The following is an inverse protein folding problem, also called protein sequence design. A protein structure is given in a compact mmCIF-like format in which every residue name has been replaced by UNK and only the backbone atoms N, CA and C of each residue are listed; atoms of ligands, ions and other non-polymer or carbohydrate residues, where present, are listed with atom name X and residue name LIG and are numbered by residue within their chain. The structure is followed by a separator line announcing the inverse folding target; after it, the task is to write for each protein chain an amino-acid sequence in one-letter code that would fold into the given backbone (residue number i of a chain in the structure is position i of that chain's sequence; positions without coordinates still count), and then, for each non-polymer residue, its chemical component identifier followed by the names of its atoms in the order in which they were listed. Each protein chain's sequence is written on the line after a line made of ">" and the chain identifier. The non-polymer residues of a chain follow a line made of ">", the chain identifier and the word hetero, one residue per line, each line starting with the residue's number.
data_IF_381664652876
#
_entry.id   IF_381664652876
#
_cell.length_a   1.000
_cell.length_b   1.000
_cell.length_c   1.000
_cell.angle_alpha   90.00
_cell.angle_beta   90.00
_cell.angle_gamma   90.00
#
_symmetry.space_group_name_H-M   'P 1'
#
loop_
_entity.id
_entity.type
_entity.pdbx_description
1 polymer ?
#
# COMPACT_ATOMS: atom_id res chain seq x y z
N UNK A 1 50.67 65.96 -0.25
CA UNK A 1 50.63 65.64 1.40
C UNK A 1 49.33 64.93 0.79
N UNK A 2 49.92 63.52 1.48
CA UNK A 2 49.12 62.01 1.18
C UNK A 2 48.58 61.34 0.26
N UNK A 3 49.58 60.20 -0.83
CA UNK A 3 49.65 59.25 -0.38
C UNK A 3 48.64 58.38 -1.62
N UNK A 4 49.49 57.91 -2.35
CA UNK A 4 48.48 56.69 -3.29
C UNK A 4 49.17 55.50 -2.43
N UNK A 5 48.10 54.21 -2.06
CA UNK A 5 48.30 53.44 -1.65
C UNK A 5 48.05 52.45 -2.92
N UNK A 6 49.23 51.49 -2.99
CA UNK A 6 49.29 50.42 -3.85
C UNK A 6 49.05 49.49 -3.00
N UNK A 7 47.62 49.05 -3.37
CA UNK A 7 47.52 46.94 -2.50
C UNK A 7 47.81 46.23 -3.53
N UNK A 8 49.35 45.42 -3.18
CA UNK A 8 49.22 44.52 -3.72
C UNK A 8 48.64 43.14 -2.95
N UNK A 9 48.13 42.42 -3.89
CA UNK A 9 47.28 41.32 -3.46
C UNK A 9 47.98 40.05 -3.67
N UNK A 10 48.50 39.41 -2.65
CA UNK A 10 50.09 38.46 -2.56
C UNK A 10 49.09 36.94 -2.71
N UNK A 11 48.87 37.09 -4.12
CA UNK A 11 47.88 35.62 -4.49
C UNK A 11 49.20 34.35 -4.21
N UNK A 12 49.19 34.13 -3.06
CA UNK A 12 50.19 32.92 -2.46
C UNK A 12 49.32 31.68 -3.07
N UNK A 13 49.95 31.25 -4.21
CA UNK A 13 49.50 29.66 -4.62
C UNK A 13 49.54 28.94 -3.95
N UNK A 14 48.45 28.15 -3.55
CA UNK A 14 48.84 26.89 -2.77
C UNK A 14 48.30 25.54 -3.87
N UNK A 15 49.04 25.46 -4.24
CA UNK A 15 49.15 24.46 -5.42
C UNK A 15 49.22 22.67 -4.84
N UNK A 16 48.04 22.82 -4.62
CA UNK A 16 47.14 21.46 -3.86
C UNK A 16 47.98 20.67 -5.64
N UNK A 17 48.41 19.78 -5.32
CA UNK A 17 48.94 18.58 -6.26
C UNK A 17 47.79 17.53 -6.37
N UNK A 18 46.61 18.14 -6.93
CA UNK A 18 45.68 17.10 -7.14
C UNK A 18 46.01 16.18 -8.19
N UNK A 19 46.87 14.86 -7.87
CA UNK A 19 47.04 14.33 -8.75
C UNK A 19 45.81 13.71 -9.39
N UNK A 20 45.22 14.25 -10.37
CA UNK A 20 44.37 13.58 -11.14
C UNK A 20 44.98 12.48 -12.18
N UNK A 21 44.67 11.49 -12.01
CA UNK A 21 44.83 9.97 -12.11
C UNK A 21 44.52 10.13 -13.81
N UNK A 22 45.64 9.72 -14.50
CA UNK A 22 44.79 9.64 -15.99
C UNK A 22 44.01 8.70 -16.44
N UNK A 23 42.63 9.30 -17.07
CA UNK A 23 41.75 8.25 -17.05
C UNK A 23 42.06 7.17 -17.74
N UNK A 24 41.66 6.22 -16.73
CA UNK A 24 41.77 4.68 -17.02
C UNK A 24 41.03 4.32 -18.53
N UNK A 25 42.83 3.82 -19.29
CA UNK A 25 42.13 3.32 -20.76
C UNK A 25 41.07 2.34 -20.68
N UNK A 26 40.48 2.09 -21.67
CA UNK A 26 39.40 1.13 -22.18
C UNK A 26 39.92 -0.37 -21.98
N UNK A 27 41.49 -0.60 -22.17
CA UNK A 27 41.71 -1.50 -22.00
C UNK A 27 41.81 -2.00 -21.00
N UNK A 28 42.10 -1.05 -19.88
CA UNK A 28 42.66 -1.49 -18.38
C UNK A 28 41.04 -1.59 -17.47
N UNK A 29 40.48 -0.79 -17.69
CA UNK A 29 39.25 -1.10 -17.43
C UNK A 29 38.62 -2.17 -18.05
N UNK A 30 38.61 -3.02 -19.17
CA UNK A 30 38.23 -3.87 -19.99
C UNK A 30 38.87 -5.02 -18.93
N UNK A 31 40.49 -4.76 -18.93
CA UNK A 31 40.93 -6.03 -18.36
C UNK A 31 40.73 -6.45 -17.16
N UNK A 32 40.42 -5.26 -16.76
CA UNK A 32 40.42 -5.59 -14.53
C UNK A 32 39.30 -5.51 -14.64
N UNK A 33 38.10 -5.45 -14.79
CA UNK A 33 36.80 -6.19 -14.29
C UNK A 33 36.63 -7.17 -14.92
N UNK A 34 37.23 -7.60 -16.03
CA UNK A 34 37.30 -9.00 -16.21
C UNK A 34 38.32 -10.09 -15.65
N UNK A 35 39.14 -9.92 -14.96
CA UNK A 35 40.00 -10.36 -14.04
C UNK A 35 39.33 -10.27 -12.86
N UNK A 36 38.40 -9.32 -12.08
CA UNK A 36 37.44 -9.84 -10.77
C UNK A 36 36.11 -10.16 -11.47
N UNK A 37 36.10 -10.26 -12.45
CA UNK A 37 34.89 -11.71 -12.83
C UNK A 37 35.26 -12.27 -12.28
N UNK A 38 36.35 -12.82 -12.83
CA UNK A 38 36.74 -14.36 -12.87
C UNK A 38 37.28 -14.80 -11.44
N UNK A 39 37.80 -14.06 -10.79
CA UNK A 39 38.06 -14.33 -9.44
C UNK A 39 36.73 -14.20 -8.53
N UNK A 40 35.59 -13.55 -9.24
CA UNK A 40 34.28 -13.79 -8.32
C UNK A 40 34.74 -12.54 -7.04
N UNK A 41 35.58 -11.39 -7.60
CA UNK A 41 35.96 -10.56 -6.68
C UNK A 41 34.45 -9.57 -6.74
N UNK A 42 33.12 -9.50 -6.44
CA UNK A 42 32.08 -8.55 -7.21
C UNK A 42 32.45 -6.97 -6.33
N UNK A 43 33.04 -6.89 -5.54
CA UNK A 43 33.25 -5.55 -5.27
C UNK A 43 34.36 -4.44 -6.02
N UNK A 44 35.03 -5.07 -5.99
CA UNK A 44 36.33 -4.89 -7.02
C UNK A 44 35.42 -4.64 -8.51
N UNK A 45 35.01 -5.04 -8.95
CA UNK A 45 33.97 -5.51 -10.33
C UNK A 45 32.95 -4.06 -10.01
N UNK A 46 32.33 -3.71 -9.06
CA UNK A 46 31.23 -3.06 -9.12
C UNK A 46 32.14 -1.48 -8.97
N UNK A 47 33.17 -1.63 -8.21
CA UNK A 47 33.14 -0.29 -7.94
C UNK A 47 34.49 0.23 -9.36
N UNK A 48 35.10 -0.35 -9.57
CA UNK A 48 35.48 0.04 -11.28
C UNK A 48 35.17 -0.16 -12.25
N UNK A 49 33.90 -0.81 -12.55
CA UNK A 49 32.77 -0.89 -13.30
C UNK A 49 31.99 0.71 -13.00
N UNK A 50 32.14 1.14 -11.91
CA UNK A 50 31.22 2.67 -11.69
C UNK A 50 32.13 3.88 -12.03
N UNK A 51 33.60 3.52 -11.89
CA UNK A 51 34.69 4.14 -11.90
C UNK A 51 34.73 4.21 -13.76
N UNK A 52 35.15 3.55 -14.71
CA UNK A 52 34.46 3.31 -16.20
C UNK A 52 33.39 3.68 -16.54
N UNK A 53 31.71 3.60 -15.95
CA UNK A 53 30.95 4.13 -16.31
C UNK A 53 30.95 5.76 -16.24
N UNK A 54 31.39 6.60 -15.40
CA UNK A 54 31.66 7.87 -14.96
C UNK A 54 32.69 8.58 -15.73
N UNK A 55 33.50 7.59 -16.24
CA UNK A 55 34.67 8.53 -17.38
C UNK A 55 34.38 7.98 -18.62
N UNK A 56 32.84 7.63 -19.13
CA UNK A 56 31.99 7.14 -20.21
C UNK A 56 32.43 6.09 -20.95
N UNK A 57 32.84 5.14 -20.00
CA UNK A 57 32.94 3.68 -20.71
C UNK A 57 31.97 2.60 -20.59
N UNK A 58 30.66 2.97 -21.61
CA UNK A 58 29.97 2.32 -21.16
C UNK A 58 29.46 1.28 -22.73
N UNK A 59 30.13 0.27 -22.49
CA UNK A 59 30.04 -1.19 -23.26
C UNK A 59 29.38 -2.28 -22.44
N UNK A 60 29.18 -2.98 -23.91
CA UNK A 60 27.82 -4.14 -23.31
C UNK A 60 28.88 -5.53 -22.61
N UNK A 61 30.72 -5.48 -22.83
CA UNK A 61 31.16 -6.69 -21.39
C UNK A 61 31.03 -6.22 -20.25
N UNK A 62 31.16 -4.89 -19.80
CA UNK A 62 31.18 -4.00 -19.06
C UNK A 62 29.60 -3.90 -17.94
N UNK A 63 28.29 -3.53 -18.63
CA UNK A 63 27.11 -3.61 -18.22
C UNK A 63 26.69 -5.21 -18.04
N UNK A 64 27.38 -6.36 -18.43
CA UNK A 64 27.15 -8.06 -18.62
C UNK A 64 27.84 -8.23 -17.18
N UNK A 65 29.19 -7.97 -16.77
CA UNK A 65 29.84 -8.16 -15.83
C UNK A 65 28.91 -7.76 -14.31
N UNK A 66 28.82 -5.96 -14.34
CA UNK A 66 28.29 -5.35 -13.22
C UNK A 66 26.86 -5.83 -13.25
N UNK A 67 25.60 -6.72 -14.03
CA UNK A 67 24.63 -6.98 -13.94
C UNK A 67 24.32 -8.33 -12.71
N UNK A 68 26.11 -9.44 -13.40
CA UNK A 68 26.02 -10.38 -12.53
C UNK A 68 26.85 -10.13 -11.57
N UNK A 69 27.58 -9.40 -11.22
CA UNK A 69 28.27 -9.13 -9.36
C UNK A 69 26.92 -8.24 -9.21
N UNK A 70 26.27 -7.52 -9.35
CA UNK A 70 24.70 -7.16 -8.58
C UNK A 70 24.10 -8.64 -8.08
N UNK A 71 23.97 -9.38 -9.50
CA UNK A 71 23.21 -10.64 -8.96
C UNK A 71 23.79 -11.80 -8.17
N UNK A 72 24.39 -11.71 -8.30
CA UNK A 72 25.49 -12.51 -7.49
C UNK A 72 25.70 -12.42 -5.77
N UNK A 73 25.24 -10.54 -5.90
CA UNK A 73 25.08 -9.98 -4.42
C UNK A 73 23.46 -9.96 -4.12
N UNK A 74 22.55 -10.88 -4.99
CA UNK A 74 20.93 -10.75 -4.57
C UNK A 74 20.42 -9.36 -4.90
N UNK A 75 21.69 -7.98 -5.59
CA UNK A 75 20.82 -6.93 -5.82
C UNK A 75 20.11 -6.81 -6.77
N UNK A 76 18.87 -7.60 -7.06
CA UNK A 76 18.12 -7.45 -8.13
C UNK A 76 17.89 -6.67 -9.27
N UNK A 77 17.25 -5.05 -7.96
CA UNK A 77 17.31 -4.22 -8.47
C UNK A 77 18.13 -3.40 -9.44
N UNK A 78 19.61 -3.66 -8.88
CA UNK A 78 20.14 -2.57 -9.62
C UNK A 78 21.08 -3.68 -10.96
N UNK A 79 21.12 -5.07 -10.74
CA UNK A 79 21.71 -6.18 -11.74
C UNK A 79 19.96 -6.04 -13.06
N UNK A 80 19.20 -5.75 -12.84
CA UNK A 80 18.17 -5.39 -14.29
C UNK A 80 18.14 -4.13 -14.33
N UNK A 81 18.83 -3.00 -13.75
CA UNK A 81 19.10 -1.87 -14.68
C UNK A 81 20.65 -2.34 -15.48
N UNK A 82 21.28 -2.58 -15.20
CA UNK A 82 22.44 -3.06 -15.65
C UNK A 82 22.37 -4.12 -17.22
N UNK A 83 21.22 -5.27 -16.87
CA UNK A 83 21.19 -6.17 -18.40
C UNK A 83 20.41 -5.50 -18.88
N UNK A 84 19.67 -4.26 -18.05
CA UNK A 84 18.60 -3.53 -19.34
C UNK A 84 19.26 -2.65 -20.42
N UNK A 85 20.70 -1.74 -19.55
CA UNK A 85 21.19 -1.45 -20.34
C UNK A 85 22.38 -2.11 -21.41
N UNK A 86 22.56 -3.56 -20.93
CA UNK A 86 23.37 -4.65 -21.68
C UNK A 86 22.03 -4.81 -22.90
N UNK A 87 21.03 -4.72 -22.90
CA UNK A 87 19.63 -5.18 -23.74
C UNK A 87 19.67 -4.48 -25.06
N UNK A 88 20.12 -2.74 -24.77
CA UNK A 88 20.37 -1.61 -25.70
C UNK A 88 21.39 -1.83 -26.40
N UNK A 89 22.25 -2.30 -25.64
CA UNK A 89 23.83 -2.49 -26.81
C UNK A 89 23.87 -2.85 -27.29
N UNK A 90 23.15 -4.40 -26.97
CA UNK A 90 23.08 -5.61 -27.91
C UNK A 90 21.80 -6.48 -27.56
N UNK A 91 20.91 -6.18 -28.71
CA UNK A 91 19.58 -6.54 -28.67
C UNK A 91 19.21 -8.00 -28.98
N UNK A 92 18.25 -8.31 -27.80
CA UNK A 92 17.89 -9.85 -27.66
C UNK A 92 19.59 -10.67 -27.12
N UNK A 93 20.63 -10.63 -26.91
CA UNK A 93 21.42 -11.24 -25.88
C UNK A 93 20.58 -12.51 -25.32
N UNK A 94 20.67 -13.70 -24.78
CA UNK A 94 19.66 -14.42 -24.34
C UNK A 94 20.19 -14.74 -23.16
N UNK A 95 21.45 -14.35 -22.54
CA UNK A 95 22.39 -14.47 -21.45
C UNK A 95 21.17 -13.06 -20.61
N UNK A 96 21.35 -12.07 -20.70
CA UNK A 96 20.71 -10.88 -20.52
C UNK A 96 19.35 -10.69 -20.07
N UNK A 97 18.57 -11.51 -21.43
CA UNK A 97 17.33 -11.85 -21.07
C UNK A 97 16.94 -12.04 -20.10
N UNK A 98 17.73 -13.62 -19.79
CA UNK A 98 17.39 -14.63 -18.72
C UNK A 98 17.82 -14.14 -17.31
N UNK A 99 19.15 -13.48 -17.50
CA UNK A 99 19.16 -12.51 -16.04
C UNK A 99 18.24 -11.85 -15.70
N UNK A 100 17.97 -10.86 -16.72
CA UNK A 100 16.58 -9.39 -16.17
C UNK A 100 15.58 -10.17 -16.21
N UNK A 101 14.86 -11.41 -16.72
CA UNK A 101 13.76 -12.06 -16.53
C UNK A 101 13.85 -12.70 -14.89
N UNK A 102 15.02 -13.62 -14.37
CA UNK A 102 14.75 -13.98 -13.02
C UNK A 102 14.90 -12.40 -12.09
N UNK A 103 15.38 -11.80 -12.64
CA UNK A 103 15.64 -10.27 -11.53
C UNK A 103 14.10 -9.76 -11.36
N UNK A 104 13.41 -10.15 -12.57
CA UNK A 104 12.21 -9.39 -12.38
C UNK A 104 11.26 -10.37 -11.44
N UNK A 105 11.81 -11.70 -11.55
CA UNK A 105 11.20 -12.43 -10.51
C UNK A 105 11.08 -12.66 -9.17
N UNK A 106 12.42 -12.65 -8.82
CA UNK A 106 12.60 -12.30 -7.57
C UNK A 106 12.77 -10.80 -7.25
N UNK A 107 11.84 -9.77 -7.84
CA UNK A 107 11.77 -8.85 -7.10
C UNK A 107 10.26 -8.39 -7.19
N UNK A 108 9.30 -9.84 -7.46
CA UNK A 108 8.04 -9.63 -7.15
C UNK A 108 7.24 -8.59 -8.35
N UNK A 109 8.19 -8.94 -9.67
CA UNK A 109 7.86 -7.83 -10.68
C UNK A 109 7.22 -9.19 -12.22
N UNK A 110 6.35 -9.54 -11.52
CA UNK A 110 5.59 -11.00 -12.89
C UNK A 110 4.95 -10.58 -13.71
N UNK A 111 4.55 -9.63 -13.86
CA UNK A 111 3.81 -8.89 -15.04
C UNK A 111 5.08 -8.08 -16.15
N UNK A 112 5.94 -7.56 -15.47
CA UNK A 112 7.32 -7.77 -16.12
C UNK A 112 8.29 -8.80 -16.61
N UNK A 113 8.02 -9.59 -15.83
CA UNK A 113 9.04 -10.89 -16.08
C UNK A 113 7.95 -11.42 -17.15
N UNK A 114 6.63 -11.59 -17.44
CA UNK A 114 5.75 -12.51 -18.35
C UNK A 114 5.91 -11.37 -19.70
N UNK A 115 6.05 -10.08 -19.62
CA UNK A 115 6.38 -9.24 -20.90
C UNK A 115 7.79 -9.48 -21.57
N UNK A 116 8.41 -9.39 -20.51
CA UNK A 116 10.06 -9.66 -21.05
C UNK A 116 10.03 -10.87 -21.75
N UNK A 117 9.56 -11.93 -21.18
CA UNK A 117 9.58 -13.36 -21.72
C UNK A 117 8.94 -13.39 -23.35
N UNK A 118 8.24 -12.20 -23.61
CA UNK A 118 8.10 -12.69 -25.11
C UNK A 118 8.70 -12.33 -26.10
N UNK A 119 10.23 -12.15 -25.68
CA UNK A 119 11.27 -11.80 -26.33
C UNK A 119 12.09 -13.24 -26.78
N UNK A 120 11.65 -14.11 -25.88
CA UNK A 120 12.66 -15.08 -26.05
C UNK A 120 12.22 -15.85 -26.74
N UNK A 121 13.39 -16.19 -27.68
CA UNK A 121 13.65 -16.89 -28.88
C UNK A 121 14.51 -18.44 -28.85
N UNK A 122 14.75 -19.56 -29.56
CA UNK A 122 15.41 -20.21 -29.83
C UNK A 122 15.24 -21.55 -28.10
N UNK A 123 16.42 -21.56 -27.56
CA UNK A 123 16.55 -22.56 -26.79
C UNK A 123 15.64 -21.86 -25.47
N UNK A 124 16.52 -20.97 -25.28
CA UNK A 124 15.87 -19.79 -23.74
C UNK A 124 14.23 -19.77 -23.90
N UNK A 125 13.61 -19.91 -25.08
CA UNK A 125 12.12 -19.68 -25.31
C UNK A 125 11.71 -21.27 -25.23
N UNK A 126 12.87 -22.51 -25.23
CA UNK A 126 12.23 -23.74 -24.93
C UNK A 126 12.37 -23.91 -23.45
N UNK A 127 13.34 -23.70 -22.46
CA UNK A 127 13.86 -23.59 -21.41
C UNK A 127 12.73 -22.87 -20.23
N UNK A 128 12.40 -21.73 -20.81
CA UNK A 128 11.26 -21.07 -19.93
C UNK A 128 10.14 -21.21 -20.64
N UNK A 129 9.09 -21.67 -20.94
CA UNK A 129 8.49 -21.04 -21.66
C UNK A 129 7.04 -20.20 -21.15
N UNK A 130 6.75 -19.69 -22.03
CA UNK A 130 5.43 -18.19 -21.51
C UNK A 130 4.20 -19.02 -20.79
N UNK A 131 4.16 -17.89 -19.80
CA UNK A 131 2.60 -18.15 -19.20
C UNK A 131 1.93 -17.82 -20.17
N UNK A 132 1.19 -18.94 -20.57
CA UNK A 132 -0.20 -18.12 -21.32
C UNK A 132 -1.12 -17.36 -20.13
N UNK A 133 -2.18 -16.98 -20.41
CA UNK A 133 -3.58 -16.74 -20.31
C UNK A 133 -3.98 -17.70 -18.94
N UNK A 134 -4.15 -16.80 -18.20
CA UNK A 134 -4.81 -17.64 -16.75
C UNK A 134 -5.80 -17.29 -16.29
N UNK A 135 -7.09 -17.82 -16.50
CA UNK A 135 -8.12 -17.37 -15.38
C UNK A 135 -7.65 -17.30 -14.26
N UNK A 136 -7.47 -18.65 -13.64
CA UNK A 136 -7.60 -19.00 -12.06
C UNK A 136 -5.58 -18.78 -11.63
N UNK A 137 -5.17 -17.24 -11.92
CA UNK A 137 -3.84 -17.36 -11.48
C UNK A 137 -3.59 -16.90 -9.86
N UNK A 138 -4.44 -16.25 -9.01
CA UNK A 138 -4.27 -16.61 -7.62
C UNK A 138 -5.82 -16.88 -7.44
N UNK A 139 -6.13 -17.43 -6.11
CA UNK A 139 -7.25 -17.66 -5.51
C UNK A 139 -6.83 -16.63 -3.94
N UNK A 140 -7.51 -15.71 -3.52
CA UNK A 140 -7.45 -15.72 -1.90
C UNK A 140 -8.61 -15.99 -1.06
N UNK A 141 -8.60 -16.23 0.53
CA UNK A 141 -9.66 -16.71 1.39
C UNK A 141 -8.56 -15.45 2.52
N UNK A 142 -9.27 -14.55 3.07
CA UNK A 142 -9.22 -13.66 4.29
C UNK A 142 -9.96 -13.85 5.38
N UNK A 143 -9.79 -13.73 6.10
CA UNK A 143 -10.60 -13.48 7.69
C UNK A 143 -9.84 -12.74 8.66
N UNK A 144 -10.97 -11.74 9.02
CA UNK A 144 -10.55 -10.47 9.71
C UNK A 144 -11.62 -10.98 10.78
N UNK A 145 -10.89 -10.77 12.34
CA UNK A 145 -12.01 -10.39 13.54
C UNK A 145 -11.43 -9.21 14.31
N UNK A 146 -12.44 -8.37 14.58
CA UNK A 146 -11.88 -6.87 15.50
C UNK A 146 -12.96 -7.31 16.99
N UNK A 147 -12.28 -6.54 17.75
CA UNK A 147 -12.15 -6.74 18.93
C UNK A 147 -12.44 -5.43 19.65
N UNK A 148 -13.53 -4.64 20.23
CA UNK A 148 -13.49 -3.35 20.73
C UNK A 148 -12.63 -3.51 22.17
N UNK A 149 -11.66 -2.37 22.63
CA UNK A 149 -11.20 -2.76 23.97
C UNK A 149 -11.75 -1.53 24.97
N UNK A 150 -13.20 -1.28 24.88
CA UNK A 150 -14.36 -0.13 24.96
C UNK A 150 -15.42 -0.61 26.30
N UNK A 151 -14.73 -1.76 27.46
CA UNK A 151 -15.90 -2.81 28.48
C UNK A 151 -16.12 -1.63 29.31
N UNK A 152 -15.54 -0.83 29.76
CA UNK A 152 -15.92 0.29 30.84
C UNK A 152 -17.24 1.01 30.30
N UNK A 153 -16.90 1.47 28.78
CA UNK A 153 -17.86 2.67 28.22
C UNK A 153 -19.31 2.16 27.65
N UNK A 154 -19.19 0.77 27.62
CA UNK A 154 -20.14 -0.36 26.70
C UNK A 154 -20.82 -0.98 28.09
N UNK A 155 -19.75 -0.85 29.65
CA UNK A 155 -20.98 -1.43 30.95
C UNK A 155 -21.72 -0.09 31.33
N UNK A 156 -20.84 0.76 31.42
CA UNK A 156 -21.44 2.03 31.92
C UNK A 156 -21.91 3.36 30.93
N UNK A 157 -22.52 3.15 29.69
CA UNK A 157 -22.97 4.50 28.81
C UNK A 157 -23.19 5.31 28.87
N UNK A 158 -23.95 5.72 30.47
CA UNK A 158 -24.47 6.73 30.60
C UNK A 158 -23.58 7.66 31.26
N UNK A 159 -22.19 7.16 32.05
CA UNK A 159 -21.28 7.71 32.39
C UNK A 159 -20.04 8.37 31.60
N UNK A 160 -20.53 8.21 30.31
CA UNK A 160 -19.94 8.84 29.05
C UNK A 160 -20.20 9.24 28.23
N UNK A 161 -21.36 8.88 27.89
CA UNK A 161 -21.92 9.59 27.04
C UNK A 161 -23.15 10.19 27.69
N UNK A 162 -23.19 11.58 27.91
CA UNK A 162 -24.14 12.95 28.38
C UNK A 162 -24.72 14.09 27.16
N UNK A 163 -25.21 13.60 26.12
CA UNK A 163 -25.31 15.10 25.26
C UNK A 163 -26.11 16.22 25.50
N UNK A 164 -26.37 17.15 25.51
CA UNK A 164 -27.19 18.06 25.82
C UNK A 164 -28.35 18.59 24.50
N UNK A 165 -28.27 17.61 23.19
CA UNK A 165 -29.35 17.49 22.26
C UNK A 165 -29.83 16.02 22.14
N UNK A 166 -31.01 15.52 21.60
CA UNK A 166 -31.57 14.82 20.65
C UNK A 166 -30.52 14.45 19.28
N UNK A 167 -29.94 13.00 19.53
CA UNK A 167 -29.18 12.61 18.60
C UNK A 167 -28.98 11.55 19.14
N UNK A 168 -27.74 10.28 18.37
CA UNK A 168 -26.66 9.28 18.45
C UNK A 168 -25.70 9.14 18.68
N UNK A 169 -25.43 8.23 18.90
CA UNK A 169 -23.92 7.92 19.10
C UNK A 169 -23.39 6.45 19.02
N UNK A 170 -22.40 6.11 18.23
CA UNK A 170 -22.16 4.51 17.63
C UNK A 170 -20.79 4.35 18.44
N UNK A 171 -20.37 3.24 19.26
CA UNK A 171 -18.79 2.63 19.62
C UNK A 171 -18.76 1.39 19.18
N UNK A 172 -17.99 1.08 18.13
CA UNK A 172 -17.91 -0.05 17.47
C UNK A 172 -17.81 -1.10 19.11
N UNK A 173 -18.11 -2.12 18.95
CA UNK A 173 -17.69 -3.44 20.50
C UNK A 173 -17.14 -4.77 19.69
N UNK A 174 -17.25 -4.77 18.12
CA UNK A 174 -16.43 -5.52 17.49
C UNK A 174 -16.89 -6.16 16.14
N UNK A 175 -16.37 -6.48 15.06
CA UNK A 175 -16.92 -7.01 13.62
C UNK A 175 -15.80 -7.81 13.27
N UNK A 176 -16.22 -8.58 12.09
CA UNK A 176 -15.77 -9.66 11.45
C UNK A 176 -16.00 -9.02 9.63
N UNK A 177 -14.72 -9.65 9.24
CA UNK A 177 -14.78 -9.64 7.29
C UNK A 177 -14.02 -11.34 7.33
N UNK A 178 -15.13 -11.39 5.81
CA UNK A 178 -14.79 -12.75 5.28
C UNK A 178 -13.98 -12.00 3.58
N UNK A 179 -13.21 -11.72 3.07
CA UNK A 179 -12.69 -11.55 1.93
C UNK A 179 -12.53 -12.59 0.90
N UNK A 180 -12.85 -12.97 0.30
CA UNK A 180 -12.86 -13.89 -1.62
C UNK A 180 -12.01 -13.49 -2.29
N UNK A 181 -11.13 -13.61 -2.81
CA UNK A 181 -10.27 -12.64 -3.96
C UNK A 181 -10.43 -13.62 -5.06
N UNK A 182 -9.90 -13.55 -6.11
CA UNK A 182 -9.18 -14.15 -7.13
C UNK A 182 -8.47 -12.50 -8.57
N UNK A 183 -7.28 -13.74 -8.90
CA UNK A 183 -6.73 -12.66 -10.04
C UNK A 183 -7.05 -13.57 -11.28
N UNK A 184 -6.92 -12.52 -12.23
CA UNK A 184 -6.53 -13.06 -13.70
C UNK A 184 -5.55 -12.66 -14.17
N UNK A 185 -4.88 -13.69 -14.81
CA UNK A 185 -3.84 -13.20 -15.63
C UNK A 185 -4.39 -12.91 -17.11
N UNK A 186 -5.15 -12.16 -17.77
CA UNK A 186 -5.13 -11.99 -18.97
C UNK A 186 -4.43 -11.64 -19.92
N UNK A 187 -3.38 -11.40 -20.01
CA UNK A 187 -2.22 -11.43 -21.18
C UNK A 187 -1.00 -10.89 -19.79
N UNK A 188 0.17 -10.80 -20.62
CA UNK A 188 1.39 -10.17 -20.32
C UNK A 188 1.38 -8.79 -20.13
N UNK A 189 1.52 -8.26 -18.81
CA UNK A 189 1.08 -7.52 -18.72
C UNK A 189 -0.02 -6.77 -18.21
N UNK A 190 -1.04 -7.54 -18.58
CA UNK A 190 -2.32 -7.21 -18.16
C UNK A 190 -3.01 -8.13 -16.87
N UNK A 191 -3.11 -7.76 -15.77
CA UNK A 191 -3.87 -8.40 -14.87
C UNK A 191 -5.27 -7.99 -14.16
N UNK A 192 -6.07 -8.72 -13.58
CA UNK A 192 -7.58 -8.42 -13.00
C UNK A 192 -7.43 -8.82 -12.01
N UNK A 193 -7.80 -7.77 -11.06
CA UNK A 193 -8.15 -8.17 -9.08
C UNK A 193 -9.50 -7.98 -8.99
N UNK A 194 -10.10 -9.11 -8.51
CA UNK A 194 -11.46 -9.29 -7.68
C UNK A 194 -11.69 -9.53 -6.10
N UNK A 195 -12.23 -8.85 -6.09
CA UNK A 195 -12.39 -9.58 -4.36
C UNK A 195 -13.82 -8.82 -3.83
N UNK A 196 -14.89 -9.87 -3.32
CA UNK A 196 -15.92 -9.91 -2.53
C UNK A 196 -15.27 -9.87 -0.67
N UNK A 197 -16.14 -8.83 -0.32
CA UNK A 197 -16.23 -8.84 0.70
C UNK A 197 -17.42 -8.66 1.89
N UNK A 198 -17.90 -9.73 2.64
CA UNK A 198 -18.63 -9.47 3.83
C UNK A 198 -18.35 -9.40 4.97
N UNK A 199 -18.80 -8.10 5.96
CA UNK A 199 -18.29 -7.73 6.90
C UNK A 199 -19.95 -7.62 7.77
N UNK A 200 -19.76 -7.93 9.11
CA UNK A 200 -20.48 -8.08 9.79
C UNK A 200 -20.22 -7.37 11.24
N UNK A 201 -20.56 -5.81 11.35
CA UNK A 201 -20.47 -5.80 12.73
C UNK A 201 -21.16 -5.01 13.80
N UNK A 202 -20.97 -5.06 14.98
CA UNK A 202 -21.80 -4.86 16.23
C UNK A 202 -21.46 -3.48 16.96
N UNK A 203 -21.82 -2.32 17.15
CA UNK A 203 -22.06 -1.43 18.26
C UNK A 203 -22.89 -1.26 19.14
N UNK A 204 -22.16 -0.64 20.33
CA UNK A 204 -22.83 0.34 21.58
C UNK A 204 -23.70 1.30 20.28
N UNK A 205 -25.61 1.75 20.58
CA UNK A 205 -25.62 2.16 20.15
C UNK A 205 -26.32 3.03 21.17
N UNK A 206 -26.11 4.26 21.10
CA UNK A 206 -27.02 5.29 21.82
C UNK A 206 -28.23 5.95 21.42
N UNK A 207 -29.05 6.15 21.49
CA UNK A 207 -29.90 7.10 21.17
C UNK A 207 -30.81 8.08 22.09
N UNK A 208 -31.22 9.11 21.82
CA UNK A 208 -31.67 9.78 22.71
C UNK A 208 -32.82 11.03 22.03
N UNK A 209 -33.92 10.65 22.42
CA UNK A 209 -34.95 11.44 21.74
C UNK A 209 -35.46 13.08 21.80
N UNK A 210 -34.53 13.69 23.07
CA UNK A 210 -34.82 14.86 24.00
C UNK A 210 -35.98 14.44 25.35
N UNK A 211 -35.95 13.34 25.50
CA UNK A 211 -36.71 12.84 26.76
C UNK A 211 -36.22 11.25 27.01
N UNK A 212 -36.17 10.20 26.48
CA UNK A 212 -36.04 9.19 26.41
C UNK A 212 -34.49 8.66 26.30
N UNK A 213 -33.79 7.64 26.83
CA UNK A 213 -32.61 7.38 26.48
C UNK A 213 -32.65 5.58 26.47
N UNK A 214 -32.23 5.40 25.26
CA UNK A 214 -32.31 3.88 24.82
C UNK A 214 -30.78 3.70 24.55
N UNK A 215 -30.28 2.63 25.20
CA UNK A 215 -29.02 1.95 24.27
C UNK A 215 -29.04 0.50 24.10
N UNK A 216 -28.33 -0.11 23.06
CA UNK A 216 -27.84 -1.38 22.80
C UNK A 216 -26.40 -1.92 22.30
N UNK A 217 -26.19 -2.85 23.16
CA UNK A 217 -24.92 -3.62 22.48
C UNK A 217 -24.59 -4.39 21.23
N UNK A 218 -25.98 -4.55 20.74
CA UNK A 218 -26.35 -5.53 19.97
C UNK A 218 -26.63 -4.87 18.54
N UNK A 219 -26.50 -3.51 18.01
CA UNK A 219 -27.25 -3.03 16.56
C UNK A 219 -26.22 -3.57 15.71
N UNK A 220 -26.76 -3.86 15.39
CA UNK A 220 -25.99 -5.16 13.90
C UNK A 220 -25.68 -4.18 12.56
N UNK A 221 -24.94 -3.78 11.97
CA UNK A 221 -24.32 -3.77 10.27
C UNK A 221 -23.77 -4.79 9.73
N UNK A 222 -24.47 -4.67 8.23
CA UNK A 222 -24.03 -5.83 7.61
C UNK A 222 -23.59 -4.72 6.15
N UNK A 223 -22.29 -5.33 5.81
CA UNK A 223 -21.93 -4.80 4.69
C UNK A 223 -21.31 -5.56 3.60
N UNK A 224 -21.95 -5.72 1.95
CA UNK A 224 -21.55 -6.30 1.28
C UNK A 224 -20.23 -5.14 0.09
N UNK A 225 -19.48 -6.01 -0.12
CA UNK A 225 -18.57 -4.80 -1.15
C UNK A 225 -17.98 -6.03 -2.28
N UNK A 226 -18.01 -5.61 -3.33
CA UNK A 226 -17.28 -6.00 -4.58
C UNK A 226 -16.11 -4.91 -5.01
N UNK A 227 -14.41 -5.06 -5.01
CA UNK A 227 -13.72 -4.56 -5.39
C UNK A 227 -12.95 -5.40 -6.81
N UNK A 228 -13.25 -4.35 -7.97
CA UNK A 228 -12.66 -4.78 -9.35
C UNK A 228 -11.26 -3.46 -9.49
N UNK A 229 -10.21 -4.42 -10.06
CA UNK A 229 -9.38 -3.52 -10.36
C UNK A 229 -8.20 -3.81 -11.33
N UNK A 230 -8.10 -3.94 -12.98
CA UNK A 230 -7.33 -4.09 -13.87
C UNK A 230 -5.68 -3.02 -13.35
N UNK A 231 -5.12 -4.32 -14.00
CA UNK A 231 -3.90 -3.68 -13.80
C UNK A 231 -2.85 -4.14 -15.31
N UNK A 232 -2.31 -2.71 -15.81
CA UNK A 232 -1.42 -3.06 -16.68
C UNK A 232 -0.10 -2.37 -16.37
N UNK A 233 0.48 -2.83 -16.94
CA UNK A 233 2.02 -2.75 -16.59
C UNK A 233 3.10 -2.95 -17.88
N UNK A 234 3.84 -1.82 -18.22
CA UNK A 234 4.61 -1.48 -19.43
C UNK A 234 6.10 -2.66 -19.01
N UNK A 235 6.91 -2.62 -20.30
CA UNK A 235 8.11 -3.24 -19.79
C UNK A 235 8.92 -1.82 -19.21
N UNK A 236 8.64 -0.96 -19.21
CA UNK A 236 9.27 0.24 -18.41
C UNK A 236 9.30 0.10 -16.69
N UNK A 237 8.44 -0.57 -16.67
CA UNK A 237 7.88 -0.71 -14.75
C UNK A 237 6.93 0.61 -14.47
N UNK A 238 6.21 1.21 -15.49
CA UNK A 238 5.02 1.90 -15.16
C UNK A 238 3.93 0.84 -15.28
N UNK A 239 3.39 0.83 -13.70
CA UNK A 239 1.93 0.85 -13.32
C UNK A 239 0.43 1.45 -13.75
N UNK A 240 0.00 1.01 -14.62
CA UNK A 240 -1.71 2.10 -14.24
C UNK A 240 -2.75 0.58 -14.07
N UNK A 241 -3.30 1.65 -12.86
CA UNK A 241 -4.23 0.64 -12.28
C UNK A 241 -5.64 1.67 -11.62
N UNK A 242 -6.42 1.17 -12.60
CA UNK A 242 -7.88 2.11 -12.76
C UNK A 242 -8.46 0.88 -11.45
N UNK A 243 -9.30 1.66 -10.46
CA UNK A 243 -9.95 1.16 -9.10
C UNK A 243 -11.62 1.41 -9.44
N UNK A 244 -12.26 0.55 -9.09
CA UNK A 244 -13.74 0.20 -8.54
C UNK A 244 -14.08 -0.48 -7.24
N UNK A 245 -14.96 0.28 -6.68
CA UNK A 245 -15.45 -0.75 -5.55
C UNK A 245 -16.46 -0.19 -4.91
N UNK A 246 -17.48 -0.81 -5.32
CA UNK A 246 -18.83 -1.02 -4.97
C UNK A 246 -19.41 -1.53 -3.55
N UNK A 247 -20.48 -0.95 -2.91
CA UNK A 247 -20.14 -1.01 -1.54
C UNK A 247 -22.08 -1.27 -1.21
N UNK A 248 -22.53 -2.28 -0.34
CA UNK A 248 -24.01 -2.01 0.03
C UNK A 248 -23.96 -2.29 1.39
N UNK A 249 -24.41 -1.06 2.73
CA UNK A 249 -24.77 -1.15 3.63
C UNK A 249 -26.08 -1.18 4.40
N UNK A 250 -26.13 -1.88 5.32
CA UNK A 250 -27.28 -2.40 6.06
C UNK A 250 -27.38 -1.96 7.36
N UNK A 251 -27.93 -1.26 8.01
CA UNK A 251 -27.64 -1.26 9.39
C UNK A 251 -28.96 -1.10 10.19
N UNK A 252 -29.21 -1.46 11.33
CA UNK A 252 -29.70 -0.99 12.27
C UNK A 252 -30.35 0.09 13.30
N UNK A 253 -31.73 0.82 12.73
CA UNK A 253 -32.05 1.63 14.21
C UNK A 253 -32.59 1.69 15.05
N UNK A 254 -33.45 2.60 16.06
CA UNK A 254 -34.58 2.37 16.49
C UNK A 254 -35.00 2.86 15.81
N UNK A 255 -36.93 2.19 15.89
CA UNK A 255 -38.11 2.61 15.22
C UNK A 255 -39.07 2.51 16.48
N UNK A 256 -39.97 2.92 16.43
CA UNK A 256 -41.57 3.08 17.44
C UNK A 256 -41.94 1.99 17.11
N UNK A 257 -42.44 0.67 17.80
CA UNK A 257 -42.78 -0.38 17.74
C UNK A 257 -44.62 -0.55 17.67
N UNK A 258 -44.81 0.71 18.30
CA UNK A 258 -46.30 1.11 17.96
C UNK A 258 -46.64 1.76 19.65
N UNK A 259 -48.15 1.95 19.77
CA UNK A 259 -48.94 2.23 20.90
C UNK A 259 -49.36 0.76 21.40
N UNK A 260 -48.72 -0.38 22.84
CA UNK A 260 -49.75 -1.10 23.41
C UNK A 260 -51.29 -0.87 23.60
N UNK A 261 -52.00 -1.22 23.60
CA UNK A 261 -53.66 -1.10 24.31
C UNK A 261 -53.32 -0.62 25.92
N UNK A 262 -52.09 -0.34 26.45
CA UNK A 262 -51.85 0.54 27.48
C UNK A 262 -51.33 2.07 27.70
N UNK A 263 -50.97 1.90 26.34
CA UNK A 263 -50.49 3.70 26.08
C UNK A 263 -48.76 3.99 26.31
N UNK A 264 -47.94 2.51 26.19
CA UNK A 264 -46.57 2.82 26.16
C UNK A 264 -46.27 2.58 24.82
N UNK A 265 -45.82 3.48 24.23
CA UNK A 265 -44.37 3.33 22.92
C UNK A 265 -43.31 2.80 23.62
N UNK A 266 -43.09 1.28 23.02
CA UNK A 266 -41.84 0.82 23.14
C UNK A 266 -40.77 1.01 21.62
N UNK A 267 -39.12 1.18 21.77
CA UNK A 267 -38.24 1.16 20.66
C UNK A 267 -38.20 0.03 20.21
N UNK A 268 -38.01 -0.40 19.21
CA UNK A 268 -37.37 -1.95 18.82
C UNK A 268 -36.32 -1.85 17.80
N UNK A 269 -35.49 -2.30 17.55
CA UNK A 269 -34.47 -2.20 16.65
C UNK A 269 -34.88 -2.75 15.30
N UNK A 270 -34.96 -2.26 14.40
CA UNK A 270 -34.79 -2.62 13.14
C UNK A 270 -34.23 -2.39 11.71
N UNK A 271 -34.12 -2.87 10.88
CA UNK A 271 -33.18 -2.83 9.97
C UNK A 271 -33.31 -1.60 8.63
N UNK A 272 -33.04 -0.62 8.13
CA UNK A 272 -33.21 0.17 7.22
C UNK A 272 -33.18 -0.29 5.80
N UNK A 273 -33.91 0.23 5.25
CA UNK A 273 -33.41 -0.16 3.43
C UNK A 273 -31.91 0.28 3.20
N UNK A 274 -31.52 -0.65 2.41
CA UNK A 274 -30.06 -0.97 2.07
C UNK A 274 -29.15 0.64 1.59
N UNK A 275 -28.03 1.26 1.77
CA UNK A 275 -27.89 2.33 0.58
C UNK A 275 -26.30 1.46 0.17
N UNK A 276 -25.98 2.36 -0.98
CA UNK A 276 -25.07 2.07 -2.22
C UNK A 276 -24.28 3.16 -2.01
N UNK A 277 -23.10 2.63 -1.74
CA UNK A 277 -22.50 3.46 -2.33
C UNK A 277 -20.93 3.16 -3.07
N UNK A 278 -20.22 3.82 -3.73
CA UNK A 278 -18.87 3.62 -4.53
C UNK A 278 -17.75 4.31 -4.25
N UNK A 279 -16.71 3.90 -4.74
CA UNK A 279 -15.38 4.47 -4.97
C UNK A 279 -15.04 3.86 -6.72
N UNK A 280 -14.32 5.33 -7.13
CA UNK A 280 -13.53 4.87 -8.53
C UNK A 280 -12.43 5.69 -8.25
N UNK A 281 -11.06 5.30 -9.50
CA UNK A 281 -9.91 5.59 -8.91
C UNK A 281 -9.06 5.22 -9.86
N UNK A 282 -7.53 6.24 -9.90
CA UNK A 282 -6.51 5.76 -10.85
C UNK A 282 -5.50 5.62 -9.41
N UNK A 283 -4.76 4.39 -9.78
CA UNK A 283 -3.28 4.28 -9.30
C UNK A 283 -2.49 4.09 -10.15
N UNK A 284 -1.00 5.12 -10.03
CA UNK A 284 -0.12 4.79 -10.90
C UNK A 284 1.38 4.57 -9.91
N UNK A 285 1.71 3.32 -9.92
CA UNK A 285 3.16 2.93 -9.60
C UNK A 285 4.55 3.10 -10.86
N UNK A 286 5.35 3.97 -10.52
CA UNK A 286 6.57 3.96 -11.94
C UNK A 286 7.96 3.19 -10.58
N UNK A 287 8.30 2.19 -11.46
CA UNK A 287 9.49 1.91 -10.54
C UNK A 287 10.83 2.94 -11.13
N UNK A 288 11.88 3.01 -10.38
CA UNK A 288 12.83 3.68 -10.85
C UNK A 288 14.13 3.28 -9.75
N UNK A 289 14.75 2.14 -10.55
CA UNK A 289 16.12 1.63 -9.79
C UNK A 289 15.77 0.86 -8.71
N UNK A 290 15.97 1.46 -7.24
CA UNK A 290 15.80 0.73 -6.11
C UNK A 290 14.28 1.59 -5.27
N UNK A 291 14.11 2.26 -5.99
CA UNK A 291 12.78 2.83 -5.72
C UNK A 291 11.46 2.95 -6.27
N UNK A 292 10.00 3.00 -5.76
CA UNK A 292 9.16 2.29 -5.78
C UNK A 292 8.77 3.85 -6.00
N UNK A 293 7.81 4.51 -7.31
CA UNK A 293 7.45 5.77 -6.29
C UNK A 293 5.40 5.30 -7.13
N UNK A 294 5.11 6.08 -6.00
CA UNK A 294 3.66 5.87 -6.09
C UNK A 294 2.70 7.15 -6.00
N UNK A 295 1.42 7.33 -6.65
CA UNK A 295 0.44 8.15 -7.26
C UNK A 295 -1.05 7.47 -7.35
N UNK A 296 -1.72 7.95 -6.54
CA UNK A 296 -2.98 7.82 -7.09
C UNK A 296 -4.55 9.17 -6.33
N UNK A 297 -5.06 8.99 -7.18
CA UNK A 297 -6.47 10.11 -7.17
C UNK A 297 -7.75 9.30 -7.07
N UNK A 298 -8.51 8.94 -6.14
CA UNK A 298 -9.66 8.48 -6.05
C UNK A 298 -11.21 9.12 -5.19
N UNK A 299 -12.06 9.05 -6.04
CA UNK A 299 -13.51 9.24 -5.78
C UNK A 299 -14.14 8.46 -5.34
N UNK A 300 -14.87 9.16 -3.75
CA UNK A 300 -16.10 8.64 -3.56
C UNK A 300 -16.89 9.19 -3.12
N UNK A 301 -18.26 8.35 -3.24
CA UNK A 301 -19.51 8.65 -2.64
C UNK A 301 -19.90 7.69 -1.41
N UNK A 302 -19.56 8.19 -0.18
CA UNK A 302 -19.35 7.33 1.24
C UNK A 302 -19.94 7.89 2.26
N UNK A 303 -21.53 7.29 2.68
CA UNK A 303 -22.29 7.72 3.68
C UNK A 303 -22.57 9.37 3.03
N UNK A 304 -23.14 9.43 2.17
CA UNK A 304 -23.71 10.42 1.58
C UNK A 304 -22.74 11.77 1.32
N UNK A 305 -21.46 11.66 1.53
CA UNK A 305 -20.60 12.28 1.33
C UNK A 305 -19.54 12.02 0.14
N UNK A 306 -19.74 13.14 -0.36
CA UNK A 306 -18.48 13.12 -2.31
C UNK A 306 -17.24 13.56 -1.50
N UNK A 307 -16.22 12.49 -2.09
CA UNK A 307 -14.91 12.63 -1.48
C UNK A 307 -13.78 12.75 -2.42
N UNK A 308 -12.59 13.45 -2.50
CA UNK A 308 -11.68 13.08 -3.54
C UNK A 308 -10.56 13.27 -2.38
N UNK A 309 -9.85 11.73 -3.03
CA UNK A 309 -8.50 11.66 -1.89
C UNK A 309 -7.40 11.43 -3.12
N UNK A 310 -6.06 12.15 -2.47
CA UNK A 310 -5.01 11.66 -3.09
C UNK A 310 -4.15 11.13 -2.18
N UNK A 311 -2.80 10.08 -3.43
CA UNK A 311 -2.08 9.37 -2.53
C UNK A 311 -0.59 10.02 -3.38
N UNK A 312 0.46 10.70 -2.53
CA UNK A 312 1.67 10.40 -2.83
C UNK A 312 2.71 9.83 -1.90
N UNK A 313 4.15 8.96 -2.32
CA UNK A 313 4.89 8.17 -1.52
C UNK A 313 5.57 7.64 -2.33
N UNK A 314 6.49 6.74 -1.47
CA UNK A 314 7.55 6.09 -2.14
C UNK A 314 7.97 4.82 -1.65
N UNK A 315 8.14 3.90 -2.09
CA UNK A 315 9.09 2.38 -1.46
C UNK A 315 10.48 2.41 -1.74
N UNK A 316 11.33 2.37 -0.53
CA UNK A 316 13.32 2.36 -1.45
C UNK A 316 12.99 0.57 -0.63
N UNK A 317 13.97 -0.06 -1.99
CA UNK A 317 14.89 -1.06 -1.61
C UNK A 317 16.13 -1.12 -1.43
N UNK A 318 16.93 -0.51 -0.40
CA UNK A 318 18.17 -0.83 -0.04
C UNK A 318 18.93 -1.85 -0.21
N UNK A 319 18.53 -3.16 -0.46
CA UNK A 319 19.16 -4.50 -0.69
C UNK A 319 19.09 -4.54 -1.93
N UNK A 320 17.91 -3.73 -2.98
CA UNK A 320 17.47 -4.27 -3.97
C UNK A 320 16.72 -5.57 -4.25
N UNK A 321 16.46 -6.17 -3.23
CA UNK A 321 15.50 -6.94 -3.17
C UNK A 321 14.35 -6.51 -2.37
N UNK A 322 13.53 -7.72 -2.08
CA UNK A 322 12.60 -7.82 -0.82
C UNK A 322 12.80 -8.34 0.43
N UNK A 323 14.67 -8.40 0.72
CA UNK A 323 14.36 -8.34 2.31
C UNK A 323 14.41 -7.60 3.23
N UNK A 324 15.00 -6.32 2.81
CA UNK A 324 14.22 -4.96 3.34
C UNK A 324 14.05 -4.09 2.41
N UNK A 325 12.91 -3.61 2.74
CA UNK A 325 12.34 -2.27 2.47
C UNK A 325 11.56 -1.21 3.43
N UNK A 326 11.60 -0.27 2.81
CA UNK A 326 10.53 1.06 3.88
C UNK A 326 10.19 1.88 2.80
N UNK A 327 8.66 2.44 3.23
CA UNK A 327 7.92 3.30 2.65
C UNK A 327 7.50 4.90 3.51
N UNK A 328 6.98 5.28 2.58
CA UNK A 328 6.59 6.49 3.24
C UNK A 328 4.76 7.24 2.00
N UNK A 329 4.02 7.57 2.72
CA UNK A 329 2.83 7.88 1.95
C UNK A 329 2.55 9.06 2.93
N UNK A 330 1.78 10.10 1.65
CA UNK A 330 1.06 11.04 2.53
C UNK A 330 -0.33 11.21 1.64
N UNK A 331 -1.18 10.89 2.47
CA UNK A 331 -2.47 11.24 1.81
C UNK A 331 -3.26 12.47 1.97
N UNK A 332 -3.84 12.69 1.26
CA UNK A 332 -4.73 14.01 1.34
C UNK A 332 -5.92 13.58 1.10
N UNK A 333 -7.12 14.03 1.90
CA UNK A 333 -8.65 13.71 1.94
C UNK A 333 -9.43 14.81 1.70
N UNK A 334 -10.29 15.05 0.47
CA UNK A 334 -10.90 16.52 0.31
C UNK A 334 -12.32 16.47 0.99
N UNK A 335 -13.25 16.87 1.28
CA UNK A 335 -15.20 16.75 1.10
C UNK A 335 -15.37 17.83 0.61
N UNK A 336 -16.12 17.09 -0.26
CA UNK A 336 -17.43 18.06 -0.93
C UNK A 336 -18.97 17.44 -0.94
N UNK A 337 -19.37 18.46 0.17
CA UNK A 337 -20.95 18.21 0.16
C UNK A 337 -21.28 19.19 1.44
N UNK A 338 -20.22 19.50 2.62
CA UNK A 338 -21.00 20.37 3.13
C UNK A 338 -20.00 21.49 3.93
N UNK A 339 -20.31 22.76 3.52
CA UNK A 339 -19.60 23.92 3.83
C UNK A 339 -17.95 23.97 3.57
N UNK A 340 -17.38 24.87 4.20
CA UNK A 340 -16.34 24.72 3.91
C UNK A 340 -14.87 23.53 3.53
N UNK A 341 -14.71 23.04 2.55
CA UNK A 341 -13.90 21.86 2.19
C UNK A 341 -12.85 21.68 3.22
N UNK A 342 -12.93 20.67 4.36
CA UNK A 342 -11.90 20.09 5.12
C UNK A 342 -10.56 19.42 4.64
N UNK A 343 -9.17 19.60 3.94
CA UNK A 343 -8.46 19.10 3.97
C UNK A 343 -7.62 18.36 5.30
N UNK A 344 -7.93 16.78 5.02
CA UNK A 344 -7.19 16.01 5.92
C UNK A 344 -5.65 15.41 5.47
N UNK A 345 -5.00 15.36 6.18
CA UNK A 345 -3.61 14.59 5.77
C UNK A 345 -3.42 13.45 6.88
N UNK A 346 -3.11 12.08 6.00
CA UNK A 346 -3.00 10.89 6.76
C UNK A 346 -1.32 10.71 6.00
N UNK A 347 -0.41 10.70 6.96
CA UNK A 347 0.87 10.24 6.86
C UNK A 347 0.64 8.42 7.14
N UNK A 348 1.64 8.22 6.25
CA UNK A 348 1.69 6.45 6.46
C UNK A 348 3.11 5.91 6.13
N UNK A 349 3.74 5.51 7.46
CA UNK A 349 4.92 4.42 7.11
C UNK A 349 4.94 2.82 7.21
N UNK A 350 5.66 2.52 6.04
CA UNK A 350 5.84 1.06 6.13
C UNK A 350 7.07 0.54 6.19
N UNK A 351 7.28 -0.82 7.00
CA UNK A 351 9.05 -1.42 6.90
C UNK A 351 8.79 -2.56 7.11
N UNK A 352 9.77 -3.76 5.98
CA UNK A 352 9.14 -4.94 5.52
C UNK A 352 10.29 -5.27 5.83
N UNK A 353 11.38 -6.52 6.50
CA UNK A 353 12.14 -6.87 5.78
C UNK A 353 11.63 -8.80 6.32
N UNK A 354 12.71 -9.61 5.33
CA UNK A 354 12.71 -11.01 5.21
C UNK A 354 13.36 -11.42 6.93
N UNK A 355 13.19 -12.75 7.82
CA UNK A 355 13.90 -13.47 8.36
C UNK A 355 13.98 -14.43 7.55
N UNK A 356 15.61 -14.91 7.13
CA UNK A 356 16.38 -15.85 6.44
C UNK A 356 15.22 -16.29 5.16
N UNK A 357 15.08 -15.29 4.22
CA UNK A 357 14.04 -15.55 3.22
C UNK A 357 12.78 -16.46 3.04
N UNK A 358 12.71 -16.84 4.08
CA UNK A 358 11.87 -17.79 4.67
C UNK A 358 10.21 -17.35 5.18
N UNK A 359 10.25 -16.03 5.66
CA UNK A 359 9.37 -15.32 6.36
C UNK A 359 9.79 -13.76 6.15
N UNK A 360 8.03 -13.18 5.74
CA UNK A 360 8.49 -12.10 5.74
C UNK A 360 7.77 -11.14 6.59
N UNK A 361 8.31 -10.02 7.40
CA UNK A 361 7.35 -9.43 8.30
C UNK A 361 7.35 -7.73 7.82
N UNK A 362 6.11 -7.51 7.86
CA UNK A 362 5.57 -5.95 7.67
C UNK A 362 5.27 -5.65 8.73
N UNK A 363 5.68 -4.29 9.23
CA UNK A 363 5.04 -3.24 10.01
C UNK A 363 4.77 -1.99 9.07
N UNK A 364 3.41 -1.53 9.61
CA UNK A 364 3.07 -0.28 9.21
C UNK A 364 2.53 0.26 10.09
N UNK A 365 1.99 2.01 10.08
CA UNK A 365 1.96 2.85 11.13
C UNK A 365 0.96 3.78 10.11
N UNK A 366 -0.15 4.66 10.58
CA UNK A 366 -0.88 5.50 9.78
C UNK A 366 -1.28 6.50 10.87
N UNK A 367 -1.42 7.63 10.97
CA UNK A 367 -1.88 8.82 11.58
C UNK A 367 -2.85 9.81 10.93
N UNK A 368 -4.18 10.43 11.58
CA UNK A 368 -4.71 11.56 10.88
C UNK A 368 -5.82 10.91 11.15
N UNK A 369 -7.64 11.83 10.40
CA UNK A 369 -8.56 11.51 10.30
C UNK A 369 -9.02 10.75 9.50
N UNK A 370 -9.27 9.58 9.28
CA UNK A 370 -9.58 8.49 8.58
C UNK A 370 -10.95 8.19 8.35
N UNK A 371 -11.96 9.00 8.41
CA UNK A 371 -13.35 9.15 8.54
C UNK A 371 -13.91 9.05 6.28
N UNK A 372 -14.35 8.19 6.09
CA UNK A 372 -14.30 7.83 4.87
C UNK A 372 -13.26 7.56 3.89
N UNK A 373 -12.21 7.03 4.71
CA UNK A 373 -11.16 7.07 3.85
C UNK A 373 -10.77 5.88 3.02
N UNK A 374 -10.14 5.56 1.93
CA UNK A 374 -9.53 4.18 1.59
C UNK A 374 -7.86 4.04 1.46
N UNK A 375 -7.39 2.61 1.75
CA UNK A 375 -6.18 2.51 1.67
C UNK A 375 -6.11 1.33 0.27
N UNK A 376 -4.87 0.56 0.22
CA UNK A 376 -4.46 -0.27 -0.97
C UNK A 376 -5.14 0.10 -2.06
N UNK A 377 -5.09 1.21 -2.57
CA UNK A 377 -5.56 1.19 -4.34
C UNK A 377 -6.97 1.34 -4.41
N UNK A 378 -7.76 1.40 -3.36
CA UNK A 378 -8.98 1.39 -3.03
C UNK A 378 -9.62 0.08 -2.69
N UNK A 379 -8.72 -1.00 -2.19
CA UNK A 379 -9.43 -2.20 -1.72
C UNK A 379 -9.92 -1.88 -0.36
N UNK A 380 -9.19 -1.35 0.69
CA UNK A 380 -10.12 -1.17 2.19
C UNK A 380 -11.23 0.39 1.83
N UNK A 381 -11.87 0.10 2.76
CA UNK A 381 -12.64 1.53 2.73
C UNK A 381 -13.12 1.40 3.96
N UNK A 382 -12.63 2.47 4.91
CA UNK A 382 -13.50 2.75 5.99
C UNK A 382 -14.73 3.62 6.56
N UNK A 383 -15.95 3.57 6.04
CA UNK A 383 -16.89 4.36 5.89
C UNK A 383 -17.99 3.62 7.15
N UNK A 384 -17.22 3.86 8.56
CA UNK A 384 -18.33 3.48 9.69
C UNK A 384 -18.75 5.15 9.96
N UNK A 385 -19.94 5.28 10.23
CA UNK A 385 -20.99 6.20 10.96
C UNK A 385 -20.71 7.09 12.24
N UNK A 386 -20.51 7.96 12.04
CA UNK A 386 -19.61 8.86 13.65
C UNK A 386 -18.30 8.10 13.92
N UNK A 387 -18.15 7.59 13.47
CA UNK A 387 -16.66 7.08 14.19
C UNK A 387 -15.99 6.91 13.39
N UNK A 388 -14.41 6.94 13.40
CA UNK A 388 -13.35 6.70 13.19
C UNK A 388 -12.00 6.39 13.35
N UNK A 389 -11.32 5.98 13.17
CA UNK A 389 -9.88 5.84 13.16
C UNK A 389 -9.25 6.95 13.42
N UNK A 390 -8.03 7.27 14.45
CA UNK A 390 -7.25 8.33 14.09
C UNK A 390 -6.08 8.03 13.78
N UNK A 391 -5.44 6.71 14.53
CA UNK A 391 -4.23 6.10 14.58
C UNK A 391 -4.11 4.58 14.90
N UNK A 392 -3.50 4.10 13.31
CA UNK A 392 -3.06 2.85 13.50
C UNK A 392 -1.82 1.98 13.25
N UNK A 393 -2.08 0.98 13.88
CA UNK A 393 -0.88 0.33 13.64
C UNK A 393 -0.52 -1.33 13.28
N UNK A 394 -0.14 -1.80 12.30
CA UNK A 394 -0.07 -3.04 11.73
C UNK A 394 1.12 -3.71 11.71
N UNK A 395 1.08 -4.94 12.15
CA UNK A 395 2.40 -5.88 12.06
C UNK A 395 1.52 -7.20 11.23
N UNK A 396 2.30 -7.54 10.26
CA UNK A 396 1.66 -8.77 9.16
C UNK A 396 3.03 -9.33 9.08
N UNK A 397 2.55 -11.13 9.01
CA UNK A 397 3.34 -12.21 8.83
C UNK A 397 3.01 -13.00 7.37
N UNK A 398 4.03 -12.84 6.80
CA UNK A 398 3.68 -13.65 5.55
C UNK A 398 4.97 -14.82 5.21
N UNK A 399 4.21 -16.22 4.73
CA UNK A 399 4.83 -17.32 4.58
C UNK A 399 5.06 -18.08 3.78
N UNK A 400 5.69 -18.22 2.50
CA UNK A 400 5.39 -18.99 1.29
C UNK A 400 5.12 -20.48 1.92
N UNK A 401 4.35 -21.42 1.47
CA UNK A 401 3.91 -22.52 1.54
C UNK A 401 3.59 -23.24 0.14
N UNK A 402 4.26 -22.84 -0.88
CA UNK A 402 4.50 -23.62 -2.25
C UNK A 402 5.39 -22.78 -2.97
N UNK A 403 6.49 -23.80 -3.90
CA UNK A 403 7.18 -23.29 -4.55
C UNK A 403 6.36 -22.66 -6.09
N UNK A 404 5.32 -22.39 -6.01
CA UNK A 404 4.34 -21.92 -7.07
C UNK A 404 4.58 -20.59 -6.60
N UNK A 405 4.32 -20.55 -5.35
CA UNK A 405 4.06 -19.10 -5.23
C UNK A 405 2.88 -18.70 -3.50
N UNK A 406 2.33 -19.52 -3.56
CA UNK A 406 1.10 -19.62 -2.33
C UNK A 406 1.63 -19.22 -1.42
N UNK A 407 0.81 -18.45 -0.51
CA UNK A 407 1.60 -17.65 0.47
C UNK A 407 0.23 -17.79 1.93
N UNK A 408 0.93 -17.92 3.10
CA UNK A 408 0.05 -17.81 4.28
C UNK A 408 0.47 -16.40 4.87
N UNK A 409 -0.90 -16.07 5.39
CA UNK A 409 -0.35 -14.63 6.06
C UNK A 409 -1.21 -14.82 7.30
N UNK A 410 -0.96 -13.84 8.60
CA UNK A 410 -1.32 -13.66 9.80
C UNK A 410 -0.60 -12.23 10.20
N UNK A 411 -2.07 -11.41 10.60
CA UNK A 411 -1.16 -10.37 11.33
C UNK A 411 -2.43 -9.40 12.13
N UNK A 412 -1.86 -8.58 13.04
CA UNK A 412 -2.74 -7.65 14.05
C UNK A 412 -2.70 -6.22 13.92
N UNK A 413 -3.91 -6.01 14.24
CA UNK A 413 -3.98 -4.07 13.77
C UNK A 413 -4.34 -3.72 15.15
N UNK A 414 -3.86 -2.72 15.61
CA UNK A 414 -3.81 -1.79 16.94
C UNK A 414 -4.71 -0.84 16.10
N UNK A 415 -5.67 -0.18 16.64
CA UNK A 415 -6.20 1.46 15.98
C UNK A 415 -6.92 1.57 17.13
N UNK A 416 -6.52 3.26 17.13
CA UNK A 416 -7.35 4.16 18.55
C UNK A 416 -8.25 5.39 17.60
N UNK A 417 -10.16 4.87 18.03
CA UNK A 417 -10.48 5.59 17.28
C UNK A 417 -11.49 6.56 18.35
N UNK A 418 -12.05 7.39 17.32
CA UNK A 418 -12.81 8.66 18.09
C UNK A 418 -14.67 8.30 17.73
N UNK A 419 -15.30 8.64 18.46
CA UNK A 419 -16.71 8.65 18.60
C UNK A 419 -17.57 9.79 18.38
N UNK A 420 -18.06 10.52 17.46
CA UNK A 420 -18.51 11.85 18.18
C UNK A 420 -20.11 11.42 18.15
N UNK A 421 -20.81 12.31 19.37
CA UNK A 421 -22.30 12.17 19.31
C UNK A 421 -22.68 13.20 17.80
N UNK A 422 -24.41 12.56 17.52
CA UNK A 422 -24.33 12.94 15.88
C UNK A 422 -25.96 13.48 16.43
N UNK A 423 -26.35 14.34 16.73
CA UNK A 423 -27.16 15.44 17.10
C UNK A 423 -28.38 15.20 15.85
N UNK A 424 -30.04 15.19 16.03
CA UNK A 424 -30.55 14.63 15.46
C UNK A 424 -31.05 16.16 14.22
N UNK A 425 -30.70 17.02 14.85
CA UNK A 425 -30.42 18.68 14.19
C UNK A 425 -28.80 19.35 14.26
N UNK A 426 -28.54 19.61 13.29
CA UNK A 426 -27.57 19.37 12.73
C UNK A 426 -26.88 21.26 13.67
N UNK A 427 -28.08 22.10 13.52
CA UNK A 427 -28.17 23.64 14.44
C UNK A 427 -27.38 23.16 15.45
N UNK A 428 -28.16 22.26 16.10
CA UNK A 428 -27.84 21.84 17.73
C UNK A 428 -26.50 20.92 18.05
N UNK A 429 -25.48 20.83 16.70
CA UNK A 429 -24.45 20.42 16.96
C UNK A 429 -23.31 21.32 18.17
N UNK A 430 -23.67 20.45 19.35
CA UNK A 430 -22.30 20.35 20.70
C UNK A 430 -21.39 19.75 19.93
N UNK A 431 -20.49 19.89 19.92
CA UNK A 431 -19.16 19.36 19.36
C UNK A 431 -19.49 18.16 20.35
N UNK A 432 -19.13 18.41 21.95
CA UNK A 432 -19.10 17.30 22.85
C UNK A 432 -17.62 16.94 22.84
N UNK A 433 -17.47 16.26 23.97
CA UNK A 433 -16.02 15.61 23.54
C UNK A 433 -16.30 14.53 23.03
N UNK A 434 -15.38 14.37 21.76
CA UNK A 434 -15.59 12.81 21.33
C UNK A 434 -14.73 11.77 21.93
N UNK A 435 -15.53 10.42 22.45
CA UNK A 435 -15.36 9.72 22.74
C UNK A 435 -13.97 8.75 22.32
N UNK A 436 -12.77 8.95 23.06
CA UNK A 436 -11.97 7.99 22.60
C UNK A 436 -11.76 6.07 22.75
N UNK A 437 -11.42 5.59 22.12
CA UNK A 437 -11.73 4.12 22.48
C UNK A 437 -10.50 3.48 21.82
N UNK A 438 -10.47 2.32 21.94
CA UNK A 438 -9.37 1.12 21.25
C UNK A 438 -9.87 -0.15 20.31
N UNK A 439 -9.05 -0.69 19.70
CA UNK A 439 -9.59 -1.76 19.09
C UNK A 439 -8.42 -2.69 18.54
N UNK A 440 -8.51 -3.94 18.69
CA UNK A 440 -7.48 -5.33 18.33
C UNK A 440 -8.11 -5.56 17.09
N UNK A 441 -7.54 -6.28 16.25
CA UNK A 441 -7.95 -6.84 15.12
C UNK A 441 -6.60 -8.13 14.66
N UNK A 442 -7.48 -8.89 14.62
CA UNK A 442 -6.55 -10.20 14.37
C UNK A 442 -6.70 -10.81 12.84
N UNK A 443 -6.14 -10.82 11.97
CA UNK A 443 -6.64 -11.27 10.66
C UNK A 443 -5.36 -12.28 9.68
N UNK A 444 -6.14 -13.08 8.70
CA UNK A 444 -4.72 -14.02 8.34
C UNK A 444 -5.71 -14.53 7.49
N UNK A 445 -5.37 -15.08 6.16
CA UNK A 445 -5.45 -15.75 5.42
C UNK A 445 -4.77 -16.26 4.32
N UNK A 446 -5.03 -17.01 3.24
CA UNK A 446 -4.29 -18.28 2.19
C UNK A 446 -4.19 -17.50 1.16
N UNK A 447 -3.40 -17.08 0.05
CA UNK A 447 -3.22 -16.72 -1.42
C UNK A 447 -2.61 -18.32 -1.99
N UNK A 448 -3.69 -19.12 -2.70
CA UNK A 448 -2.70 -20.44 -3.43
C UNK A 448 -2.88 -19.30 -5.21
N UNK A 449 -1.76 -19.69 -5.34
CA UNK A 449 -1.22 -19.65 -6.37
C UNK A 449 -1.30 -20.80 -7.49
N UNK A 450 -2.04 -20.96 -8.91
CA UNK A 450 -2.30 -22.49 -9.53
C UNK A 450 -1.04 -22.67 -10.30
#
# INVERSE_FOLDING_TARGET
>A
MYRLITILILSGGILLQVSAQEPGSFSQYETETYRYYLEGNWDGLIRTGKEAIREGMDYYYLRMRMGIAYYSKKNYRRAAHHFTRALQLNHQDPAALEYLYYCRVYTGQQDQAALLRKQFRGDLALKLPSPGPAFFDRAGLEYLYCQGLNRDIVNNPLDHISPAAPGVQYITTGFSNVSLSLSNAIAPGISLDHAYTGLAKNNLYYYFDGINRYYTTGQQVRQHQYYFSPRFTTASGLQFIPVFHLVRLRYQVFVDAGTGYQGGSGMTLDFMEPDHFFLTGLALVQRIGPVDLHLGGYYSDLNHTKQLQNRIGLTWYPLGNLNLYAGGFANSLYETGTGEGVLRLIPEILIGFSMAEKAWIELGASAGEMENYTENFGAIIYNSYGEMPGKKARLSVSVPVSKKGSMLYLGGLWSAYRSWFMPFDPVLADPGHAITYQTFSIYGGISWKF
#
